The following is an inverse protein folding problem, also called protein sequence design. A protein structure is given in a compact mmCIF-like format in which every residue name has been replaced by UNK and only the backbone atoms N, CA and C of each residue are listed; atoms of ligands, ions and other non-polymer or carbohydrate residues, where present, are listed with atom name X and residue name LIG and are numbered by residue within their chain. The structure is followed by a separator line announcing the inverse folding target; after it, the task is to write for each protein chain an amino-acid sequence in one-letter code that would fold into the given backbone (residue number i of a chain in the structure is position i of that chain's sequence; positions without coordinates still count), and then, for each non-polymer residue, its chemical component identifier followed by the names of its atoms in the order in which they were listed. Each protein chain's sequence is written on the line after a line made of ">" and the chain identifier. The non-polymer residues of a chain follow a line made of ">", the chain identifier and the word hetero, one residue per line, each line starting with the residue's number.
data_IF_783861121823
#
_entry.id   IF_783861121823
#
_cell.length_a   1.000
_cell.length_b   1.000
_cell.length_c   1.000
_cell.angle_alpha   90.00
_cell.angle_beta   90.00
_cell.angle_gamma   90.00
#
_symmetry.space_group_name_H-M   'P 1'
#
loop_
_entity.id
_entity.type
_entity.pdbx_description
1 polymer ?
#
# COMPACT_ATOMS: atom_id res chain seq x y z
N UNK A 1 47.98 18.22 47.91
CA UNK A 1 49.06 17.14 49.02
C UNK A 1 48.83 15.97 48.08
N UNK A 2 50.15 15.64 47.01
CA UNK A 2 50.94 14.64 47.99
C UNK A 2 50.74 13.01 48.27
N UNK A 3 50.55 12.02 47.19
CA UNK A 3 51.79 11.57 46.66
C UNK A 3 51.96 10.51 45.71
N UNK A 4 52.14 10.14 44.13
CA UNK A 4 53.51 9.79 43.48
C UNK A 4 53.70 8.10 44.38
N UNK A 5 53.49 7.21 43.59
CA UNK A 5 54.87 6.13 43.88
C UNK A 5 53.98 5.09 42.65
N UNK A 6 54.76 4.93 41.46
CA UNK A 6 56.18 4.70 41.32
C UNK A 6 56.18 3.03 41.38
N UNK A 7 56.54 2.44 39.97
CA UNK A 7 57.76 1.90 39.60
C UNK A 7 58.25 0.29 40.21
N UNK A 8 58.15 -0.47 39.50
CA UNK A 8 58.77 -1.00 38.37
C UNK A 8 59.09 -2.19 38.28
N UNK A 9 59.55 -3.26 37.45
CA UNK A 9 60.81 -4.31 36.87
C UNK A 9 60.34 -5.76 36.77
N UNK A 10 60.45 -5.71 35.26
CA UNK A 10 61.75 -6.47 35.24
C UNK A 10 61.64 -7.95 34.40
N UNK A 11 61.42 -8.31 33.43
CA UNK A 11 61.84 -9.04 32.35
C UNK A 11 62.54 -10.25 32.83
N UNK A 12 62.27 -11.27 31.54
CA UNK A 12 63.53 -11.99 31.26
C UNK A 12 62.85 -13.30 30.84
N UNK A 13 62.92 -13.87 29.18
CA UNK A 13 63.64 -14.68 28.68
C UNK A 13 63.25 -16.16 28.68
N UNK A 14 63.07 -17.15 27.90
CA UNK A 14 63.86 -17.71 26.71
C UNK A 14 63.20 -18.58 26.21
N UNK A 15 63.06 -18.55 24.65
CA UNK A 15 62.41 -18.83 23.65
C UNK A 15 62.79 -20.95 23.79
N UNK A 16 61.87 -21.42 23.25
CA UNK A 16 62.24 -23.00 22.54
C UNK A 16 61.23 -23.02 21.40
N UNK A 17 61.73 -23.18 20.34
CA UNK A 17 61.88 -23.51 18.73
C UNK A 17 60.99 -24.72 18.76
N UNK A 18 59.74 -25.54 18.72
CA UNK A 18 59.96 -26.90 18.09
C UNK A 18 58.77 -26.46 17.12
N UNK A 19 59.37 -26.70 15.74
CA UNK A 19 58.20 -26.70 14.88
C UNK A 19 58.05 -28.15 14.32
N UNK A 20 56.34 -28.20 14.31
CA UNK A 20 56.12 -29.43 13.59
C UNK A 20 54.67 -28.75 12.98
N UNK A 21 55.16 -29.58 11.58
CA UNK A 21 54.70 -29.46 10.25
C UNK A 21 53.61 -30.54 10.15
N UNK A 22 51.94 -29.89 9.98
CA UNK A 22 50.49 -30.72 10.52
C UNK A 22 49.92 -29.44 9.17
N UNK A 23 49.84 -30.33 7.80
CA UNK A 23 49.00 -30.16 6.69
C UNK A 23 47.58 -30.93 7.50
N UNK A 24 47.15 -29.75 7.45
CA UNK A 24 45.28 -30.21 7.71
C UNK A 24 45.16 -29.47 6.57
N UNK A 25 44.13 -29.53 5.55
CA UNK A 25 43.46 -29.02 5.03
C UNK A 25 42.41 -28.78 5.37
N UNK A 26 41.92 -27.90 6.45
CA UNK A 26 40.94 -26.81 6.68
C UNK A 26 40.38 -26.62 5.94
N UNK A 27 39.33 -27.34 5.03
CA UNK A 27 38.45 -26.77 3.93
C UNK A 27 37.47 -26.19 4.89
N UNK A 28 37.59 -24.50 5.22
CA UNK A 28 36.74 -23.91 5.45
C UNK A 28 35.96 -23.53 4.82
N UNK A 29 34.75 -24.22 5.12
CA UNK A 29 33.47 -23.65 4.43
C UNK A 29 33.01 -22.29 4.75
N UNK A 30 33.41 -21.73 3.82
CA UNK A 30 32.30 -20.45 3.90
C UNK A 30 31.04 -20.42 3.60
N UNK A 31 30.81 -20.70 4.67
CA UNK A 31 28.87 -20.50 4.74
C UNK A 31 29.31 -19.09 3.91
N UNK A 32 28.94 -18.72 2.86
CA UNK A 32 28.02 -17.45 2.29
C UNK A 32 26.78 -17.21 2.89
N UNK A 33 27.18 -16.93 4.10
CA UNK A 33 25.47 -16.46 4.27
C UNK A 33 24.68 -15.33 3.56
N UNK A 34 24.79 -15.24 2.23
CA UNK A 34 23.87 -14.29 1.40
C UNK A 34 22.96 -14.39 2.03
N UNK A 35 22.71 -13.02 2.91
CA UNK A 35 21.66 -12.02 3.75
C UNK A 35 20.54 -12.20 2.79
N UNK A 36 19.37 -13.18 3.36
CA UNK A 36 18.25 -13.40 2.54
C UNK A 36 17.63 -12.01 2.21
N UNK A 37 16.71 -12.13 1.09
CA UNK A 37 16.14 -10.88 0.44
C UNK A 37 15.12 -10.62 1.28
N UNK A 38 14.28 -9.78 0.91
CA UNK A 38 12.93 -9.52 1.74
C UNK A 38 11.53 -10.82 1.52
N UNK A 39 11.74 -11.06 0.27
CA UNK A 39 10.86 -12.56 0.34
C UNK A 39 11.43 -14.00 1.13
N UNK A 40 12.74 -14.28 1.18
CA UNK A 40 13.65 -15.33 2.08
C UNK A 40 12.97 -14.65 3.61
N UNK A 41 13.60 -13.27 3.92
CA UNK A 41 12.68 -13.17 5.09
C UNK A 41 11.26 -13.73 5.74
N UNK A 42 10.38 -12.78 4.83
CA UNK A 42 9.31 -13.32 5.30
C UNK A 42 8.66 -14.74 5.01
N UNK A 43 9.42 -15.80 4.49
CA UNK A 43 8.99 -16.94 4.40
C UNK A 43 9.50 -17.57 5.95
N UNK A 44 11.07 -17.27 6.32
CA UNK A 44 11.24 -17.31 7.24
C UNK A 44 10.59 -17.24 8.78
N UNK A 45 9.88 -16.25 8.93
CA UNK A 45 9.18 -15.44 9.35
C UNK A 45 7.99 -16.01 9.18
N UNK A 46 7.39 -16.32 8.30
CA UNK A 46 6.04 -16.92 7.90
C UNK A 46 4.85 -16.32 8.30
N UNK A 47 5.29 -14.92 8.18
CA UNK A 47 4.56 -13.83 8.23
C UNK A 47 4.65 -12.40 7.22
N UNK A 48 3.65 -12.04 6.37
CA UNK A 48 3.99 -10.44 5.25
C UNK A 48 3.25 -9.75 6.16
N UNK A 49 3.98 -8.65 6.26
CA UNK A 49 3.03 -7.50 7.35
C UNK A 49 2.68 -6.59 6.12
N UNK A 50 0.98 -6.38 6.10
CA UNK A 50 0.28 -5.53 4.59
C UNK A 50 -0.33 -4.20 5.71
N UNK A 51 0.00 -3.34 5.04
CA UNK A 51 -0.86 -1.76 5.34
C UNK A 51 -1.71 -1.43 4.71
N UNK A 52 -2.67 -0.86 5.01
CA UNK A 52 -3.81 -0.66 4.68
C UNK A 52 -4.82 0.20 5.26
N UNK A 53 -5.63 1.31 5.01
CA UNK A 53 -6.55 1.95 5.85
C UNK A 53 -7.63 1.38 7.22
N UNK A 54 -8.47 0.67 6.66
CA UNK A 54 -9.44 -0.04 7.29
C UNK A 54 -10.54 0.39 7.71
N UNK A 55 -10.40 2.05 7.02
CA UNK A 55 -11.77 2.86 7.02
C UNK A 55 -12.39 3.12 5.67
N UNK A 56 -12.14 2.50 4.47
CA UNK A 56 -12.05 2.45 2.71
C UNK A 56 -12.75 1.52 2.36
N UNK A 57 -14.44 1.67 2.59
CA UNK A 57 -15.44 0.72 2.56
C UNK A 57 -15.49 1.06 0.57
N UNK A 58 -15.70 0.00 -0.46
CA UNK A 58 -15.60 -1.55 0.19
C UNK A 58 -13.99 -2.21 0.16
N UNK A 59 -13.10 -1.29 -0.10
CA UNK A 59 -11.88 -2.20 -0.21
C UNK A 59 -11.58 -2.54 0.83
N UNK A 60 -11.59 -1.87 2.08
CA UNK A 60 -10.62 -1.95 3.36
C UNK A 60 -11.35 -1.71 4.51
N UNK A 61 -12.27 -2.36 5.31
CA UNK A 61 -13.23 -1.51 6.18
C UNK A 61 -13.69 -2.91 7.54
N UNK A 62 -14.11 -2.26 8.50
CA UNK A 62 -14.34 -3.03 9.37
C UNK A 62 -16.18 -3.49 9.51
N UNK A 63 -16.12 -4.55 9.61
CA UNK A 63 -17.78 -5.24 9.41
C UNK A 63 -18.88 -4.88 10.78
N UNK A 64 -19.81 -5.25 10.36
CA UNK A 64 -20.91 -5.11 11.86
C UNK A 64 -19.99 -5.58 13.28
N UNK A 65 -19.35 -6.69 13.32
CA UNK A 65 -18.44 -7.41 13.70
C UNK A 65 -17.22 -7.11 14.39
N UNK A 66 -16.82 -5.51 14.18
CA UNK A 66 -15.74 -4.98 13.79
C UNK A 66 -13.97 -6.49 13.25
N UNK A 67 -14.53 -6.56 12.61
CA UNK A 67 -13.59 -7.61 11.27
C UNK A 67 -13.28 -6.55 10.05
N UNK A 68 -11.45 -6.46 10.43
CA UNK A 68 -11.09 -6.05 8.96
C UNK A 68 -11.65 -6.57 7.65
N UNK A 69 -12.37 -6.43 6.61
CA UNK A 69 -12.77 -7.43 5.77
C UNK A 69 -12.67 -6.31 4.58
N UNK A 70 -12.53 -6.69 3.16
CA UNK A 70 -12.93 -5.67 1.94
C UNK A 70 -12.21 -6.86 0.55
N UNK A 71 -12.27 -5.58 -0.12
CA UNK A 71 -11.59 -6.73 -1.45
C UNK A 71 -10.00 -6.76 -1.27
N UNK A 72 -9.23 -5.89 -0.80
CA UNK A 72 -8.15 -5.38 -0.82
C UNK A 72 -7.63 -6.67 0.83
N UNK A 73 -8.28 -6.69 1.49
CA UNK A 73 -8.16 -7.62 2.51
C UNK A 73 -8.30 -8.94 1.99
N UNK A 74 -8.94 -9.45 1.38
CA UNK A 74 -9.17 -11.02 1.19
C UNK A 74 -7.92 -10.90 0.01
N UNK A 75 -7.73 -10.05 -1.31
CA UNK A 75 -6.95 -10.17 -1.86
C UNK A 75 -5.12 -10.16 -1.47
N UNK A 76 -5.00 -9.40 -0.10
CA UNK A 76 -3.97 -9.64 0.78
C UNK A 76 -3.73 -11.03 1.36
N UNK A 77 -4.91 -11.48 1.80
CA UNK A 77 -5.19 -12.93 2.22
C UNK A 77 -4.75 -14.00 1.16
N UNK A 78 -5.29 -13.98 0.22
CA UNK A 78 -4.67 -15.06 -1.02
C UNK A 78 -4.00 -14.77 -1.26
N UNK A 79 -2.91 -13.58 -1.96
CA UNK A 79 -1.41 -13.40 -1.95
C UNK A 79 -0.75 -14.47 -0.74
N UNK A 80 -0.85 -14.09 1.09
CA UNK A 80 -0.20 -14.59 1.61
C UNK A 80 -0.21 -16.39 1.83
N UNK A 81 -1.31 -16.72 1.89
CA UNK A 81 -1.65 -18.36 1.42
C UNK A 81 -0.67 -18.23 -0.04
N UNK A 82 -0.63 -17.84 -1.24
CA UNK A 82 0.01 -18.34 -2.22
C UNK A 82 1.82 -18.35 -1.60
N UNK A 83 2.39 -17.42 -0.94
CA UNK A 83 3.80 -17.31 -0.45
C UNK A 83 3.80 -18.43 0.66
N UNK A 84 2.72 -18.88 1.10
CA UNK A 84 2.88 -19.67 2.25
C UNK A 84 2.81 -19.40 3.48
N UNK A 85 2.78 -17.88 3.52
CA UNK A 85 3.04 -16.82 5.18
C UNK A 85 1.43 -16.75 5.57
N UNK A 86 1.06 -16.10 6.17
CA UNK A 86 0.13 -15.66 7.15
C UNK A 86 0.01 -14.10 6.82
N UNK A 87 -0.92 -13.26 6.43
CA UNK A 87 -0.99 -12.10 6.17
C UNK A 87 -1.30 -11.47 7.53
N UNK A 88 -0.69 -10.29 7.77
CA UNK A 88 -0.69 -9.44 9.13
C UNK A 88 -0.72 -7.90 8.96
N UNK A 89 -2.00 -7.71 9.47
CA UNK A 89 -2.55 -6.13 8.80
C UNK A 89 -2.37 -5.35 10.05
N UNK A 90 -1.63 -3.96 9.15
CA UNK A 90 -1.58 -2.90 10.43
C UNK A 90 -2.52 -1.76 9.24
N UNK A 91 -3.24 -1.21 9.88
CA UNK A 91 -3.90 -0.13 10.10
C UNK A 91 -3.47 1.65 9.69
N UNK A 92 -3.66 2.18 8.95
CA UNK A 92 -3.43 3.63 9.29
C UNK A 92 -3.95 4.55 8.36
N UNK A 93 -3.82 5.98 8.59
CA UNK A 93 -4.02 6.96 7.19
C UNK A 93 -3.22 6.71 6.51
N UNK A 94 -4.07 6.91 5.17
CA UNK A 94 -3.94 6.80 4.01
C UNK A 94 -2.32 8.07 3.56
N UNK A 95 -2.01 8.94 3.85
CA UNK A 95 -0.61 9.84 4.24
C UNK A 95 0.62 9.29 4.58
N UNK A 96 0.35 8.31 5.56
CA UNK A 96 1.11 7.58 6.61
C UNK A 96 1.36 6.43 6.13
N UNK A 97 0.75 5.77 4.91
CA UNK A 97 0.71 4.81 5.06
C UNK A 97 1.81 4.25 3.98
N UNK A 98 1.92 5.36 2.47
CA UNK A 98 3.43 4.78 1.20
C UNK A 98 4.60 5.27 2.46
N UNK A 99 4.78 6.17 3.34
CA UNK A 99 6.08 6.55 3.80
C UNK A 99 6.11 5.48 4.47
N UNK A 100 5.40 4.92 5.01
CA UNK A 100 5.66 3.47 6.06
C UNK A 100 6.09 2.76 5.71
N UNK A 101 5.74 2.10 4.05
CA UNK A 101 6.84 1.13 3.64
C UNK A 101 7.56 1.73 3.04
N UNK A 102 8.25 2.50 2.62
CA UNK A 102 9.43 3.23 2.05
C UNK A 102 10.26 3.31 3.50
N UNK A 103 10.21 3.21 4.58
CA UNK A 103 11.18 2.76 5.49
C UNK A 103 10.79 1.80 6.07
N UNK A 104 10.16 1.05 5.22
CA UNK A 104 10.26 -0.64 6.18
C UNK A 104 9.38 -0.82 7.46
N UNK A 105 8.45 -0.81 7.76
CA UNK A 105 7.56 -0.40 8.73
C UNK A 105 6.75 -1.79 8.27
N UNK A 106 6.21 -2.27 7.17
CA UNK A 106 5.92 -2.98 6.19
C UNK A 106 6.47 -3.83 4.68
N UNK A 107 5.74 -4.67 4.81
CA UNK A 107 6.60 -5.20 3.83
C UNK A 107 5.49 -5.05 2.32
N UNK A 108 4.51 -5.22 2.33
CA UNK A 108 3.68 -4.37 0.92
C UNK A 108 2.45 -3.38 1.70
N UNK A 109 1.86 -2.87 0.60
CA UNK A 109 0.61 -1.54 1.01
C UNK A 109 -0.84 -2.49 0.04
N UNK A 110 -1.44 -2.87 0.42
CA UNK A 110 -2.52 -3.21 -0.41
C UNK A 110 -3.81 -2.33 0.00
N UNK A 111 -4.04 -1.45 -1.09
CA UNK A 111 -5.46 -0.30 -0.38
C UNK A 111 -5.19 0.73 -1.50
N UNK A 112 -6.05 -0.43 -2.45
CA UNK A 112 -6.37 0.35 -3.83
C UNK A 112 -5.78 0.94 -4.35
N UNK A 113 -4.16 0.62 -4.33
CA UNK A 113 -2.99 2.23 -4.61
C UNK A 113 -2.83 1.90 -6.31
N UNK A 114 -3.56 3.36 -6.86
CA UNK A 114 -3.38 3.73 -8.29
C UNK A 114 -1.71 3.79 -8.42
N UNK A 115 -1.27 3.10 -9.78
CA UNK A 115 0.10 3.70 -10.22
C UNK A 115 0.46 4.98 -11.10
N UNK A 116 1.35 6.02 -10.42
CA UNK A 116 1.42 7.20 -10.97
C UNK A 116 2.97 7.29 -11.14
N UNK A 117 3.62 8.15 -12.02
CA UNK A 117 5.06 8.45 -12.53
C UNK A 117 5.82 8.64 -11.36
N UNK A 118 4.61 9.67 -10.44
CA UNK A 118 5.75 10.09 -8.99
C UNK A 118 5.45 9.36 -8.11
N UNK A 119 4.88 8.06 -8.30
CA UNK A 119 4.74 6.52 -7.05
C UNK A 119 5.89 5.57 -7.58
N UNK A 120 6.16 5.79 -8.94
CA UNK A 120 6.96 5.00 -9.40
C UNK A 120 8.25 5.37 -9.43
N UNK A 121 8.81 6.45 -9.15
CA UNK A 121 10.05 6.96 -9.00
C UNK A 121 10.27 6.22 -7.32
N UNK A 122 9.53 6.11 -6.24
CA UNK A 122 10.14 5.72 -5.33
C UNK A 122 9.41 4.34 -5.03
N UNK A 123 8.83 3.64 -5.71
CA UNK A 123 8.27 2.34 -5.74
C UNK A 123 8.20 1.23 -6.80
N UNK A 124 8.35 0.37 -6.48
CA UNK A 124 8.10 -0.75 -7.20
C UNK A 124 6.78 -1.21 -7.63
N UNK A 125 6.22 -1.45 -8.40
CA UNK A 125 4.81 -2.16 -8.39
C UNK A 125 4.34 -3.40 -9.17
N UNK A 126 3.83 -3.98 -8.59
CA UNK A 126 3.09 -5.29 -9.11
C UNK A 126 2.73 -5.39 -10.51
N UNK A 127 2.26 -6.20 -11.22
CA UNK A 127 1.19 -6.62 -12.06
C UNK A 127 -0.07 -5.80 -11.40
N UNK A 128 -1.14 -5.01 -12.61
CA UNK A 128 -2.32 -4.52 -11.94
C UNK A 128 -3.14 -5.72 -11.14
N UNK A 129 -3.99 -5.58 -10.26
CA UNK A 129 -5.13 -6.61 -9.59
C UNK A 129 -6.05 -6.51 -10.09
N UNK A 130 -6.63 -4.44 -9.96
CA UNK A 130 -7.76 -3.92 -10.61
C UNK A 130 -7.64 -2.30 -11.67
N UNK A 131 -8.89 -2.52 -12.14
CA UNK A 131 -8.76 -0.90 -13.28
C UNK A 131 -10.17 -0.26 -12.29
N UNK A 132 -9.73 1.02 -12.00
CA UNK A 132 -10.84 1.71 -11.19
C UNK A 132 -10.75 3.33 -12.13
N UNK A 133 -12.03 3.88 -12.50
CA UNK A 133 -12.39 5.06 -13.14
C UNK A 133 -12.34 6.60 -11.65
N UNK A 134 -12.26 7.10 -11.73
CA UNK A 134 -12.69 8.47 -10.69
C UNK A 134 -13.96 8.67 -10.91
N UNK A 135 -14.36 8.68 -9.94
CA UNK A 135 -16.17 9.62 -9.84
C UNK A 135 -15.74 11.07 -9.15
N UNK A 136 -16.45 12.31 -10.13
CA UNK A 136 -16.86 13.69 -9.49
C UNK A 136 -18.74 13.44 -8.82
N UNK A 137 -18.16 13.78 -7.33
CA UNK A 137 -19.47 13.91 -6.95
C UNK A 137 -19.61 15.16 -6.66
N UNK A 138 -20.87 15.42 -5.98
CA UNK A 138 -21.52 17.47 -6.35
C UNK A 138 -22.32 16.64 -5.01
N UNK A 139 -23.10 17.62 -4.56
CA UNK A 139 -24.78 17.86 -4.00
C UNK A 139 -25.62 17.93 -5.22
N UNK A 140 -26.79 16.93 -4.63
CA UNK A 140 -28.16 16.87 -5.86
C UNK A 140 -28.48 18.14 -6.46
N UNK A 141 -28.32 19.30 -5.94
CA UNK A 141 -29.00 20.56 -5.88
C UNK A 141 -27.70 21.28 -6.84
N UNK A 142 -26.44 20.88 -6.84
CA UNK A 142 -25.66 20.90 -7.78
C UNK A 142 -26.09 21.50 -9.41
N UNK A 143 -25.95 22.92 -10.14
CA UNK A 143 -26.47 22.75 -11.12
C UNK A 143 -24.86 23.59 -12.19
N UNK A 144 -23.67 23.73 -11.51
CA UNK A 144 -22.61 24.63 -11.80
C UNK A 144 -21.29 23.77 -12.42
N UNK A 145 -21.10 22.12 -11.49
CA UNK A 145 -20.23 21.38 -11.82
C UNK A 145 -21.23 20.27 -12.60
N UNK A 146 -20.68 19.77 -13.81
CA UNK A 146 -20.92 18.56 -14.69
C UNK A 146 -19.66 17.92 -15.60
N UNK A 147 -18.68 18.20 -15.22
CA UNK A 147 -17.33 17.85 -15.93
C UNK A 147 -15.60 18.09 -14.81
N UNK A 148 -15.14 17.27 -14.93
CA UNK A 148 -13.69 17.89 -14.06
C UNK A 148 -13.52 19.12 -14.84
N UNK A 149 -13.51 19.84 -15.96
CA UNK A 149 -13.09 21.25 -16.10
C UNK A 149 -14.07 22.10 -15.34
N UNK A 150 -15.09 21.97 -14.96
CA UNK A 150 -15.80 22.82 -14.13
C UNK A 150 -15.68 23.37 -12.47
N UNK A 151 -14.48 22.32 -12.18
CA UNK A 151 -13.90 22.67 -11.13
C UNK A 151 -12.50 23.91 -10.94
N UNK A 152 -12.63 24.39 -12.20
CA UNK A 152 -11.51 25.44 -12.36
C UNK A 152 -12.22 26.49 -10.81
N UNK A 153 -10.97 27.07 -10.14
CA UNK A 153 -11.80 27.82 -8.59
C UNK A 153 -12.70 26.97 -7.89
N UNK A 154 -12.89 26.09 -7.87
CA UNK A 154 -13.93 25.25 -6.97
C UNK A 154 -13.21 25.03 -5.70
N UNK A 155 -14.11 24.39 -4.72
CA UNK A 155 -13.18 23.63 -3.47
C UNK A 155 -13.64 22.37 -3.61
N UNK A 156 -12.70 21.25 -3.53
CA UNK A 156 -13.13 19.89 -3.15
C UNK A 156 -12.87 19.40 -2.04
N UNK A 157 -13.68 18.58 -1.85
CA UNK A 157 -12.28 17.62 -0.15
C UNK A 157 -12.21 16.40 -0.77
N UNK A 158 -11.07 15.90 -0.75
CA UNK A 158 -10.05 14.70 -0.66
C UNK A 158 -9.01 14.35 0.15
N UNK A 159 -8.44 13.17 0.18
CA UNK A 159 -7.32 12.63 1.01
C UNK A 159 -6.31 13.33 0.55
N UNK A 160 -5.94 13.46 1.86
CA UNK A 160 -3.83 14.28 1.20
C UNK A 160 -3.32 13.12 0.38
N UNK A 161 -2.58 13.92 -0.69
CA UNK A 161 -1.53 12.68 -0.89
C UNK A 161 -1.92 11.88 -2.07
N UNK A 162 -3.40 11.89 -2.37
CA UNK A 162 -4.18 10.99 -3.04
C UNK A 162 -4.10 10.96 -4.53
N UNK A 163 -4.27 10.17 -5.37
CA UNK A 163 -4.46 10.53 -6.83
C UNK A 163 -5.45 11.44 -7.29
N UNK A 164 -6.97 11.37 -6.04
CA UNK A 164 -7.79 12.70 -6.58
C UNK A 164 -8.15 13.75 -6.11
N UNK A 165 -6.99 13.96 -4.97
CA UNK A 165 -6.33 14.98 -4.60
C UNK A 165 -5.75 16.04 -6.05
N UNK A 166 -4.87 15.28 -6.50
CA UNK A 166 -3.95 15.77 -7.17
C UNK A 166 -4.57 15.89 -8.85
N UNK A 167 -5.96 15.07 -9.47
CA UNK A 167 -6.44 15.20 -10.30
C UNK A 167 -7.41 16.28 -9.77
N UNK A 168 -7.72 16.29 -8.73
CA UNK A 168 -8.93 17.68 -8.80
C UNK A 168 -7.59 19.43 -8.52
N UNK A 169 -6.56 18.93 -8.48
CA UNK A 169 -5.66 20.12 -8.40
C UNK A 169 -5.43 20.88 -9.93
N UNK A 170 -5.03 19.91 -10.51
CA UNK A 170 -5.05 19.42 -12.17
C UNK A 170 -5.86 20.05 -13.06
N UNK A 171 -7.31 19.83 -12.38
CA UNK A 171 -8.46 20.75 -12.84
C UNK A 171 -8.26 22.22 -12.30
N UNK A 172 -7.49 22.68 -11.34
CA UNK A 172 -8.00 24.11 -10.64
C UNK A 172 -8.81 24.18 -9.60
N UNK A 173 -8.69 23.10 -9.32
CA UNK A 173 -9.72 22.94 -7.13
C UNK A 173 -8.53 23.55 -6.79
N UNK A 174 -9.26 23.93 -5.16
CA UNK A 174 -8.72 24.15 -4.15
C UNK A 174 -8.88 23.23 -3.43
N UNK A 175 -8.15 22.10 -2.89
CA UNK A 175 -8.28 20.93 -2.28
C UNK A 175 -8.49 21.51 -0.65
N UNK A 176 -9.58 20.46 0.02
CA UNK A 176 -9.90 20.42 2.05
C UNK A 176 -9.35 19.37 2.18
N UNK A 177 -7.98 18.56 2.36
CA UNK A 177 -8.10 17.79 3.24
C UNK A 177 -8.74 17.34 4.04
N UNK A 178 -9.43 15.91 4.24
CA UNK A 178 -9.68 14.99 4.96
C UNK A 178 -9.31 13.90 5.12
N UNK A 179 -9.87 12.60 6.26
CA UNK A 179 -9.01 11.61 6.44
C UNK A 179 -9.54 10.17 5.51
N UNK A 180 -11.22 10.23 5.41
CA UNK A 180 -12.02 9.41 5.07
C UNK A 180 -12.86 9.85 4.02
N UNK A 181 -13.62 9.01 3.24
CA UNK A 181 -14.47 9.39 2.62
C UNK A 181 -15.65 9.65 2.84
N UNK A 182 -16.07 9.19 3.90
CA UNK A 182 -17.31 9.79 4.69
C UNK A 182 -17.11 11.13 4.70
N UNK A 183 -16.01 11.65 5.25
CA UNK A 183 -15.79 12.80 5.48
C UNK A 183 -15.69 13.59 4.16
N UNK A 184 -15.14 13.39 3.14
CA UNK A 184 -15.18 13.65 2.11
C UNK A 184 -16.97 14.18 1.69
N UNK A 185 -17.58 13.16 1.97
CA UNK A 185 -18.79 13.08 1.28
C UNK A 185 -19.57 14.34 2.32
N UNK A 186 -19.58 13.94 3.45
CA UNK A 186 -19.80 15.37 4.44
C UNK A 186 -19.55 16.90 4.35
N UNK A 187 -18.38 16.72 3.90
CA UNK A 187 -17.88 18.36 3.17
C UNK A 187 -19.11 18.63 2.10
N UNK A 188 -18.99 17.77 1.26
CA UNK A 188 -20.26 18.14 0.04
C UNK A 188 -21.80 18.38 0.51
N UNK A 189 -22.10 16.96 1.52
CA UNK A 189 -23.36 17.51 1.70
C UNK A 189 -23.49 18.84 2.88
N UNK A 190 -23.15 19.28 3.31
CA UNK A 190 -22.78 20.45 4.38
C UNK A 190 -22.15 21.69 3.63
N UNK A 191 -21.79 21.20 2.16
CA UNK A 191 -21.96 22.96 1.05
C UNK A 191 -20.24 23.63 1.66
N UNK A 192 -19.51 22.82 2.35
CA UNK A 192 -18.08 23.34 2.79
C UNK A 192 -17.44 23.19 1.81
N UNK A 193 -17.38 21.90 0.91
CA UNK A 193 -16.88 21.88 -0.46
C UNK A 193 -17.80 21.50 -1.34
N UNK A 194 -17.68 21.96 -2.72
CA UNK A 194 -18.62 22.31 -3.82
C UNK A 194 -18.30 20.69 -4.52
N UNK A 195 -17.38 20.12 -4.14
CA UNK A 195 -17.37 18.64 -5.26
C UNK A 195 -16.28 17.67 -4.22
N UNK A 196 -16.20 16.05 -4.38
CA UNK A 196 -15.40 15.33 -3.97
C UNK A 196 -15.21 14.33 -5.08
N UNK A 197 -13.83 13.78 -5.44
CA UNK A 197 -13.00 12.93 -5.96
C UNK A 197 -13.13 11.97 -5.34
N UNK A 198 -13.65 10.17 -5.83
CA UNK A 198 -13.10 9.26 -5.44
C UNK A 198 -13.20 7.83 -6.67
N UNK A 199 -12.87 6.75 -6.34
CA UNK A 199 -13.32 5.13 -6.80
C UNK A 199 -14.93 5.44 -7.07
N UNK A 200 -14.86 5.11 -8.38
CA UNK A 200 -16.83 5.07 -8.95
C UNK A 200 -16.66 4.10 -8.08
N UNK A 201 -16.54 2.77 -7.64
CA UNK A 201 -16.77 1.82 -7.07
C UNK A 201 -16.84 1.94 -5.32
N UNK A 202 -16.41 2.60 -5.01
CA UNK A 202 -16.54 3.17 -3.62
C UNK A 202 -17.51 4.18 -3.68
N UNK A 203 -17.82 5.26 -4.14
CA UNK A 203 -18.86 5.88 -4.08
C UNK A 203 -20.14 5.57 -4.25
N UNK A 204 -20.19 4.20 -5.46
CA UNK A 204 -21.78 3.58 -5.48
C UNK A 204 -21.80 2.88 -4.39
N UNK A 205 -21.06 2.13 -3.39
CA UNK A 205 -20.60 1.72 -2.19
C UNK A 205 -21.55 2.26 -0.86
N UNK A 206 -20.90 3.60 -1.47
CA UNK A 206 -21.17 4.92 -0.46
C UNK A 206 -23.02 5.26 -0.58
N UNK A 207 -23.23 5.35 -1.76
CA UNK A 207 -24.69 5.45 -2.19
C UNK A 207 -25.61 4.45 -1.75
N UNK A 208 -25.19 3.10 -2.24
CA UNK A 208 -25.76 1.92 -1.75
C UNK A 208 -25.90 1.84 0.03
N UNK A 209 -25.84 2.16 0.60
CA UNK A 209 -25.60 2.46 2.35
C UNK A 209 -26.28 3.14 2.71
N UNK A 210 -26.09 4.50 2.15
CA UNK A 210 -26.70 6.21 2.57
C UNK A 210 -27.52 6.23 0.89
N UNK A 211 -28.93 5.76 0.76
CA UNK A 211 -29.60 5.58 -0.29
C UNK A 211 -30.41 6.96 -0.02
N UNK A 212 -29.74 8.27 0.76
CA UNK A 212 -30.72 9.39 0.96
C UNK A 212 -29.65 10.30 1.06
N UNK A 213 -28.60 9.98 0.87
CA UNK A 213 -27.84 11.20 0.99
C UNK A 213 -28.05 12.01 -0.46
N UNK A 214 -28.09 13.27 -0.19
CA UNK A 214 -28.51 14.31 -1.22
C UNK A 214 -26.74 14.43 -2.04
N UNK A 215 -26.63 13.38 -2.92
CA UNK A 215 -25.19 13.76 -3.62
C UNK A 215 -25.54 13.35 -4.79
N UNK A 216 -24.99 13.41 -5.58
CA UNK A 216 -24.93 12.63 -7.37
C UNK A 216 -23.31 12.78 -7.99
N UNK A 217 -23.25 11.66 -8.93
CA UNK A 217 -22.14 11.52 -9.45
C UNK A 217 -22.90 12.04 -10.97
N UNK A 218 -21.49 13.18 -11.73
CA UNK A 218 -21.82 13.93 -12.36
C UNK A 218 -20.58 13.34 -14.02
N UNK A 219 -19.72 13.39 -13.31
CA UNK A 219 -18.66 12.37 -14.37
C UNK A 219 -17.50 11.38 -13.92
N UNK A 220 -17.39 10.67 -14.91
CA UNK A 220 -16.24 9.74 -14.47
C UNK A 220 -15.18 9.95 -15.21
N UNK A 221 -13.84 9.72 -15.26
CA UNK A 221 -12.48 9.84 -16.00
C UNK A 221 -13.00 8.36 -17.19
N UNK A 222 -12.52 8.94 -18.07
CA UNK A 222 -12.49 8.20 -19.73
C UNK A 222 -11.88 6.61 -19.39
N UNK A 223 -10.60 7.24 -19.16
CA UNK A 223 -9.65 5.91 -18.92
C UNK A 223 -9.24 5.42 -17.38
N UNK A 224 -9.10 4.31 -17.24
CA UNK A 224 -9.64 3.49 -16.17
C UNK A 224 -7.80 3.51 -15.86
N UNK A 225 -7.40 3.99 -13.69
CA UNK A 225 -6.26 3.82 -13.58
C UNK A 225 -5.96 2.52 -13.08
N UNK A 226 -4.49 2.10 -13.44
CA UNK A 226 -4.35 0.46 -12.90
C UNK A 226 -3.99 0.69 -11.15
N UNK A 227 -4.66 -0.08 -10.48
CA UNK A 227 -4.30 -0.05 -9.44
C UNK A 227 -3.35 -1.85 -8.97
N UNK A 228 -2.27 -1.61 -8.13
CA UNK A 228 -1.35 -2.38 -8.30
C UNK A 228 -0.64 -2.00 -6.36
N UNK A 229 0.36 -3.10 -6.23
CA UNK A 229 0.67 -3.42 -4.91
C UNK A 229 2.44 -2.68 -4.84
N UNK A 230 2.29 -1.75 -4.35
CA UNK A 230 3.59 -0.90 -4.57
C UNK A 230 4.46 -2.50 -3.13
N UNK A 231 5.89 -1.87 -3.97
CA UNK A 231 7.14 -2.63 -2.81
C UNK A 231 7.91 -1.44 -2.95
N UNK A 232 8.92 -1.79 -1.87
CA UNK A 232 10.22 -1.44 -1.70
C UNK A 232 10.87 -0.81 -2.83
N UNK A 233 11.75 -0.23 -3.16
CA UNK A 233 12.34 0.07 -4.58
C UNK A 233 13.80 -0.74 -4.25
N UNK A 234 14.05 -1.77 -5.33
CA UNK A 234 15.56 -2.05 -5.20
C UNK A 234 15.64 -3.76 -4.94
N UNK A 235 16.80 -4.09 -5.34
CA UNK A 235 17.11 -5.56 -5.80
C UNK A 235 16.74 -6.67 -4.15
N UNK A 236 16.32 -6.14 -3.53
CA UNK A 236 15.93 -7.07 -1.99
C UNK A 236 14.38 -7.25 -2.05
N UNK A 237 13.52 -6.58 -2.43
CA UNK A 237 12.37 -6.62 -3.01
C UNK A 237 11.89 -7.49 -3.79
N UNK A 238 12.84 -7.43 -5.27
CA UNK A 238 12.24 -7.75 -6.61
C UNK A 238 11.66 -9.18 -7.00
N UNK A 239 12.40 -9.83 -5.61
CA UNK A 239 11.67 -11.55 -5.48
C UNK A 239 10.51 -11.47 -4.96
N UNK A 240 10.49 -10.89 -3.92
CA UNK A 240 9.08 -10.91 -3.23
C UNK A 240 7.91 -10.00 -4.57
N UNK A 241 8.35 -9.09 -5.26
CA UNK A 241 7.66 -8.41 -6.50
C UNK A 241 6.65 -9.51 -7.33
N UNK A 242 7.93 -10.38 -7.85
CA UNK A 242 7.66 -11.61 -9.02
C UNK A 242 6.80 -12.48 -8.29
N UNK A 243 7.13 -12.83 -7.37
CA UNK A 243 5.93 -13.90 -5.99
C UNK A 243 4.96 -13.48 -5.97
N UNK A 244 4.83 -12.63 -5.73
CA UNK A 244 3.29 -11.68 -5.65
C UNK A 244 2.48 -11.45 -7.52
N UNK A 245 3.57 -11.34 -8.27
CA UNK A 245 2.71 -10.89 -10.04
C UNK A 245 2.37 -12.45 -10.16
N UNK A 246 3.15 -13.88 -9.60
CA UNK A 246 2.54 -14.86 -9.80
C UNK A 246 1.37 -15.20 -9.53
N UNK A 247 1.33 -14.51 -7.79
CA UNK A 247 0.16 -14.78 -7.11
C UNK A 247 -0.98 -14.35 -8.04
N UNK A 248 -0.95 -12.96 -8.32
CA UNK A 248 -2.16 -12.06 -8.96
C UNK A 248 -2.59 -13.28 -9.88
N UNK A 249 -1.44 -14.03 -10.83
CA UNK A 249 -1.64 -13.90 -12.09
C UNK A 249 -2.77 -15.24 -11.99
N UNK A 250 -1.94 -16.46 -10.53
CA UNK A 250 -2.98 -17.54 -10.42
C UNK A 250 -4.22 -17.50 -10.10
N UNK A 251 -4.22 -16.12 -9.54
CA UNK A 251 -6.02 -15.26 -8.67
C UNK A 251 -7.20 -14.97 -10.27
N UNK A 252 -6.12 -14.75 -10.99
CA UNK A 252 -6.63 -14.26 -12.48
C UNK A 252 -6.86 -15.88 -13.17
N UNK A 253 -5.95 -16.39 -13.53
CA UNK A 253 -6.53 -17.28 -14.04
C UNK A 253 -7.22 -18.38 -13.13
N UNK A 254 -7.71 -18.95 -12.16
CA UNK A 254 -8.47 -19.37 -11.24
C UNK A 254 -9.30 -18.56 -11.71
N UNK A 255 -10.14 -17.53 -11.64
CA UNK A 255 -11.22 -17.00 -11.29
C UNK A 255 -11.66 -16.39 -10.23
N UNK A 256 -10.81 -16.51 -8.77
CA UNK A 256 -10.44 -16.24 -7.68
C UNK A 256 -11.05 -14.78 -7.36
N UNK A 257 -9.60 -13.77 -8.25
CA UNK A 257 -9.98 -12.47 -8.02
C UNK A 257 -11.51 -11.95 -8.45
N UNK A 258 -11.81 -12.52 -9.66
CA UNK A 258 -13.04 -12.24 -10.24
C UNK A 258 -14.27 -12.37 -9.35
N UNK A 259 -14.30 -13.53 -8.67
CA UNK A 259 -15.19 -13.55 -7.70
C UNK A 259 -15.31 -12.54 -6.39
N UNK A 260 -13.85 -12.64 -5.66
CA UNK A 260 -13.57 -11.34 -4.94
C UNK A 260 -14.02 -10.23 -5.32
N UNK A 261 -14.02 -9.50 -6.54
CA UNK A 261 -14.19 -8.30 -7.25
C UNK A 261 -16.00 -8.12 -6.62
N UNK A 262 -16.64 -9.14 -7.95
CA UNK A 262 -17.84 -9.29 -7.85
C UNK A 262 -18.55 -9.28 -6.41
N UNK A 263 -17.88 -10.07 -4.93
CA UNK A 263 -18.15 -10.33 -3.68
C UNK A 263 -18.42 -8.89 -3.14
N UNK A 264 -17.46 -7.88 -3.42
CA UNK A 264 -17.85 -6.49 -2.88
C UNK A 264 -17.82 -5.22 -4.09
N UNK A 265 -17.60 -5.47 -4.67
CA UNK A 265 -18.33 -4.01 -6.15
C UNK A 265 -19.55 -4.98 -6.72
N UNK A 266 -19.80 -5.97 -6.78
CA UNK A 266 -21.22 -6.42 -7.55
C UNK A 266 -20.90 -6.18 -9.11
N UNK A 267 -19.39 -5.98 -9.10
CA UNK A 267 -18.83 -6.18 -10.43
C UNK A 267 -17.37 -6.72 -10.81
N UNK A 268 -16.40 -7.38 -11.99
CA UNK A 268 -15.78 -7.40 -12.31
C UNK A 268 -14.48 -6.24 -12.53
N UNK A 269 -14.02 -5.70 -11.36
CA UNK A 269 -12.84 -4.62 -12.28
C UNK A 269 -11.78 -4.91 -12.12
N UNK A 270 -11.13 -6.44 -12.24
CA UNK A 270 -9.51 -6.82 -12.11
C UNK A 270 -9.56 -7.35 -13.58
N UNK A 271 -10.22 -6.63 -14.78
CA UNK A 271 -10.19 -6.51 -16.14
C UNK A 271 -10.34 -4.96 -16.37
N UNK A 272 -9.53 -4.82 -17.70
CA UNK A 272 -9.79 -3.46 -18.45
C UNK A 272 -10.33 -3.52 -19.71
N UNK A 273 -11.59 -3.71 -19.21
CA UNK A 273 -12.71 -3.69 -20.74
C UNK A 273 -12.72 -2.31 -21.21
#
# INVERSE_FOLDING_TARGET
>A
MKKRFKMLCMAALIASMTALSGCGQNAGSNTDSQEKDLLGRIQEKGEIVVAMEGTWAPWTYHDETDKLVGFDTEVAEKIAEKLGVKAVFVEGEWDGLLAGLEVGRYDIMVNGVEVTDERSEKYDFTEPYAYIRTALVVSEDNTDINTFEDLDGKTTANSINSTYMYLAEEYGATVLGVDTLDQTMDMVLSGRADATLNAEVSVYDYFSVHSDAKLKVVALTDDASFVSIPVRKGEDSETLREAINEAIKELRESGELAEISEKYFGSDITKND
#
